data_IF_144321307257
#
_entry.id   IF_144321307257
#
_cell.length_a   1.000
_cell.length_b   1.000
_cell.length_c   1.000
_cell.angle_alpha   90.00
_cell.angle_beta   90.00
_cell.angle_gamma   90.00
#
_symmetry.space_group_name_H-M   'P 1'
#
loop_
_entity.id
_entity.type
_entity.pdbx_description
1 polymer ?
#
# COMPACT_ATOMS: atom_id res chain seq x y z
N UNK A 1 33.70 19.04 11.15
CA UNK A 1 34.11 17.59 10.77
C UNK A 1 32.90 16.78 11.55
N UNK A 2 32.12 16.35 10.29
CA UNK A 2 30.96 15.20 10.73
C UNK A 2 31.41 14.08 11.82
N UNK A 3 30.80 13.85 12.49
CA UNK A 3 30.72 12.65 13.58
C UNK A 3 30.00 11.48 12.91
N UNK A 4 30.62 10.27 12.40
CA UNK A 4 29.94 9.12 12.06
C UNK A 4 28.56 8.27 13.52
N UNK A 5 27.37 8.87 13.10
CA UNK A 5 26.09 7.98 14.13
C UNK A 5 26.35 6.66 14.11
N UNK A 6 26.63 6.19 15.56
CA UNK A 6 26.83 4.60 15.59
C UNK A 6 25.53 3.50 16.38
N UNK A 7 24.87 2.41 15.71
CA UNK A 7 23.96 1.84 16.26
C UNK A 7 23.85 2.06 17.91
N UNK A 8 24.59 2.08 18.46
CA UNK A 8 24.69 2.29 20.30
C UNK A 8 23.45 4.01 20.25
N UNK A 9 24.31 4.80 19.53
CA UNK A 9 23.68 5.94 19.97
C UNK A 9 22.35 6.31 19.49
N UNK A 10 22.01 5.54 18.37
CA UNK A 10 20.81 5.60 17.69
C UNK A 10 19.89 5.09 19.03
N UNK A 11 20.44 3.57 19.36
CA UNK A 11 19.49 3.15 20.39
C UNK A 11 19.20 3.73 21.54
N UNK A 12 20.34 4.41 22.46
CA UNK A 12 20.22 5.62 23.60
C UNK A 12 19.35 6.64 23.13
N UNK A 13 19.23 7.06 21.81
CA UNK A 13 18.37 8.61 21.61
C UNK A 13 16.47 7.67 21.54
N UNK A 14 16.70 6.36 21.16
CA UNK A 14 15.46 5.89 21.31
C UNK A 14 15.30 5.53 22.51
N UNK A 15 15.64 5.17 23.30
CA UNK A 15 15.30 4.53 24.62
C UNK A 15 14.97 5.95 25.49
N UNK A 16 15.83 7.13 25.30
CA UNK A 16 15.93 8.17 26.35
C UNK A 16 14.78 8.45 27.14
N UNK A 17 14.41 8.71 27.99
CA UNK A 17 13.57 9.35 29.04
C UNK A 17 12.89 10.78 28.55
N UNK A 18 14.36 11.30 28.23
CA UNK A 18 13.69 12.68 27.36
C UNK A 18 13.21 13.03 26.65
N UNK A 19 12.45 13.41 26.02
CA UNK A 19 11.63 14.13 24.58
C UNK A 19 12.90 15.07 23.42
N UNK A 20 13.57 15.75 24.35
CA UNK A 20 14.32 16.21 24.04
C UNK A 20 15.68 16.05 24.00
N UNK A 21 15.92 14.61 24.12
CA UNK A 21 17.40 14.58 23.65
C UNK A 21 17.64 14.38 22.06
N UNK A 22 19.06 14.33 21.87
CA UNK A 22 19.18 14.65 20.16
C UNK A 22 20.72 14.02 20.54
N UNK A 23 21.05 13.47 19.33
CA UNK A 23 22.67 13.05 18.51
C UNK A 23 23.36 14.14 18.32
N UNK A 24 24.17 14.77 18.70
CA UNK A 24 25.34 15.68 18.30
C UNK A 24 25.85 14.92 17.16
N UNK A 25 25.85 15.90 15.46
CA UNK A 25 26.19 15.02 14.99
C UNK A 25 27.84 15.97 14.21
N UNK A 26 27.89 16.66 14.79
CA UNK A 26 29.45 18.23 15.01
C UNK A 26 28.57 19.42 14.35
N UNK A 27 29.49 20.46 14.28
CA UNK A 27 29.36 22.07 14.29
C UNK A 27 28.53 22.06 12.64
N UNK A 28 28.76 21.35 11.50
CA UNK A 28 28.47 21.39 10.23
C UNK A 28 26.94 20.74 9.94
N UNK A 29 26.33 19.62 10.91
CA UNK A 29 25.01 19.46 11.37
C UNK A 29 24.14 19.49 12.16
N UNK A 30 22.93 19.60 11.91
CA UNK A 30 21.30 19.29 12.13
C UNK A 30 22.10 18.37 13.68
N UNK A 31 21.57 18.47 14.81
CA UNK A 31 21.49 17.07 15.44
C UNK A 31 20.04 16.73 15.36
N UNK A 32 20.51 14.89 15.20
CA UNK A 32 19.68 13.95 15.19
C UNK A 32 18.49 13.80 16.39
N UNK A 33 17.26 13.98 16.24
CA UNK A 33 16.25 14.12 17.25
C UNK A 33 15.39 12.89 17.11
N UNK A 34 14.29 12.35 18.07
CA UNK A 34 13.56 11.51 18.23
C UNK A 34 12.42 11.60 17.29
N UNK A 35 12.17 12.74 16.48
CA UNK A 35 11.26 12.81 15.34
C UNK A 35 11.90 12.23 14.62
N UNK A 36 12.93 12.96 13.74
CA UNK A 36 14.01 12.29 13.20
C UNK A 36 13.95 10.66 12.80
N UNK A 37 14.37 9.81 14.10
CA UNK A 37 14.31 8.64 14.55
C UNK A 37 13.05 7.93 14.03
N UNK A 38 11.80 8.58 14.44
CA UNK A 38 10.88 8.07 14.34
C UNK A 38 9.99 7.96 13.05
N UNK A 39 10.67 9.30 12.06
CA UNK A 39 10.25 9.01 11.01
C UNK A 39 11.22 7.56 9.75
N UNK A 40 12.48 7.61 10.26
CA UNK A 40 13.33 6.32 10.13
C UNK A 40 12.96 4.94 10.27
N UNK A 41 12.29 5.23 11.93
CA UNK A 41 11.81 3.82 12.49
C UNK A 41 10.37 3.06 11.62
N UNK A 42 9.93 3.85 10.72
CA UNK A 42 8.80 3.61 9.66
C UNK A 42 8.98 2.92 9.28
N UNK A 43 10.63 2.96 8.38
CA UNK A 43 11.64 2.48 7.26
C UNK A 43 12.05 1.02 7.80
N UNK A 44 12.51 0.91 8.77
CA UNK A 44 12.82 -0.41 9.13
C UNK A 44 11.89 -1.62 9.37
N UNK A 45 11.92 -2.49 9.52
CA UNK A 45 11.45 -3.62 10.49
C UNK A 45 11.81 -3.77 11.64
N UNK A 46 10.50 -3.71 12.63
CA UNK A 46 10.10 -4.02 14.03
C UNK A 46 9.83 -4.97 14.58
N UNK A 47 9.87 -5.23 16.07
CA UNK A 47 9.25 -6.54 16.94
C UNK A 47 8.09 -6.11 16.89
N UNK A 48 6.98 -6.56 17.59
CA UNK A 48 5.81 -6.89 18.11
C UNK A 48 5.59 -5.76 19.19
N UNK A 49 6.37 -4.61 20.11
CA UNK A 49 6.35 -4.33 20.42
C UNK A 49 7.06 -2.57 19.69
N UNK A 50 7.44 -2.38 18.49
CA UNK A 50 7.73 -1.38 17.53
C UNK A 50 9.24 -1.00 17.59
N UNK A 51 9.71 -2.06 18.25
CA UNK A 51 11.52 -1.99 18.34
C UNK A 51 12.24 -2.69 17.40
N UNK A 52 13.17 -1.50 16.62
CA UNK A 52 13.97 -2.19 15.58
C UNK A 52 14.74 -3.47 15.78
N UNK A 53 14.15 -3.89 14.94
CA UNK A 53 15.39 -5.72 14.98
C UNK A 53 16.73 -5.25 15.01
N UNK A 54 17.49 -5.94 15.94
CA UNK A 54 18.98 -5.96 16.12
C UNK A 54 19.50 -5.22 14.88
N UNK A 55 19.90 -5.90 13.67
CA UNK A 55 20.20 -5.48 12.56
C UNK A 55 20.08 -4.49 11.91
N UNK A 56 18.71 -3.67 12.21
CA UNK A 56 18.08 -2.54 12.03
C UNK A 56 18.93 -1.54 12.32
N UNK A 57 19.58 -1.23 13.35
CA UNK A 57 20.25 -0.33 14.25
C UNK A 57 20.92 0.14 13.26
N UNK A 58 21.84 -0.46 12.96
CA UNK A 58 23.09 0.09 12.06
C UNK A 58 22.37 0.09 11.15
N UNK A 59 21.57 0.04 9.78
CA UNK A 59 20.82 0.58 9.44
C UNK A 59 20.16 1.90 9.19
N UNK A 60 19.75 2.12 10.32
CA UNK A 60 19.19 3.20 10.60
C UNK A 60 20.57 4.75 11.37
N UNK A 61 21.62 4.10 11.96
CA UNK A 61 23.20 4.84 12.13
C UNK A 61 23.62 5.08 10.53
N UNK A 62 23.73 4.02 9.71
CA UNK A 62 24.01 5.01 8.49
C UNK A 62 23.37 5.44 7.63
N UNK A 63 22.20 5.19 7.56
CA UNK A 63 21.35 6.24 7.20
C UNK A 63 21.52 7.80 7.49
N UNK A 64 21.28 7.78 8.77
CA UNK A 64 21.51 9.09 10.00
C UNK A 64 22.92 9.98 9.58
N UNK A 65 23.53 8.99 9.25
CA UNK A 65 25.12 9.42 9.26
C UNK A 65 25.37 10.00 7.58
N UNK A 66 24.56 9.40 6.78
CA UNK A 66 24.90 9.68 5.27
C UNK A 66 23.42 11.11 4.69
N UNK A 67 22.69 10.83 5.82
CA UNK A 67 21.83 12.34 5.89
C UNK A 67 22.47 13.70 6.15
N UNK A 68 23.78 13.97 5.87
CA UNK A 68 23.63 14.89 5.37
C UNK A 68 23.43 15.75 4.08
N UNK A 69 23.04 15.35 3.25
CA UNK A 69 22.58 15.51 2.45
C UNK A 69 21.25 14.89 1.67
N UNK A 70 20.43 14.51 2.49
CA UNK A 70 19.06 13.92 1.79
C UNK A 70 18.05 14.51 1.71
N UNK A 71 17.68 14.74 0.66
CA UNK A 71 16.37 15.51 0.17
C UNK A 71 15.50 14.10 0.44
N UNK A 72 14.34 14.69 0.68
CA UNK A 72 13.21 13.29 1.23
C UNK A 72 13.47 12.40 0.18
N UNK A 73 12.97 11.09 0.42
CA UNK A 73 13.09 9.78 -0.44
C UNK A 73 12.65 9.71 -1.91
N UNK A 74 12.65 10.53 -2.60
CA UNK A 74 12.71 9.85 -4.32
C UNK A 74 13.20 9.09 -4.32
N UNK A 75 12.71 7.60 -3.82
CA UNK A 75 13.55 5.87 -3.39
C UNK A 75 12.61 5.28 -4.42
N UNK A 76 12.82 4.24 -5.22
CA UNK A 76 12.16 2.97 -5.52
C UNK A 76 11.19 2.72 -4.95
N UNK A 77 10.60 2.66 -3.51
CA UNK A 77 9.64 2.47 -2.57
C UNK A 77 8.51 3.07 -3.22
N UNK A 78 8.66 4.51 -3.70
CA UNK A 78 7.59 5.51 -4.18
C UNK A 78 6.72 4.77 -5.05
N UNK A 79 7.76 4.57 -5.81
CA UNK A 79 7.45 3.84 -7.24
C UNK A 79 6.78 2.35 -7.15
N UNK A 80 7.33 1.83 -6.03
CA UNK A 80 6.68 0.28 -6.10
C UNK A 80 4.98 0.63 -5.73
N UNK A 81 5.35 1.70 -4.80
CA UNK A 81 3.56 2.01 -4.13
C UNK A 81 2.72 2.44 -5.25
N UNK A 82 3.08 3.69 -6.10
CA UNK A 82 2.38 4.07 -6.99
C UNK A 82 2.29 2.78 -7.85
N UNK A 83 3.30 1.82 -8.61
CA UNK A 83 2.70 1.17 -9.34
C UNK A 83 1.69 -0.29 -8.79
N UNK A 84 1.84 -0.52 -7.12
CA UNK A 84 0.82 -1.33 -6.89
C UNK A 84 -0.83 -0.57 -6.83
N UNK A 85 -0.81 1.21 -6.64
CA UNK A 85 -2.15 1.62 -6.90
C UNK A 85 -2.53 1.42 -8.23
N UNK A 86 -1.66 1.66 -8.87
CA UNK A 86 -2.14 1.83 -10.91
C UNK A 86 -2.46 0.39 -11.27
N UNK A 87 -1.81 -0.87 -10.69
CA UNK A 87 -2.09 -2.01 -10.63
C UNK A 87 -3.45 -2.73 -10.15
N UNK A 88 -4.08 -1.96 -8.96
CA UNK A 88 -5.28 -1.90 -8.21
C UNK A 88 -6.61 -1.27 -9.42
N UNK A 89 -5.79 0.03 -9.81
CA UNK A 89 -6.79 0.80 -10.03
C UNK A 89 -7.28 0.02 -11.69
N UNK A 90 -6.41 -0.49 -12.27
CA UNK A 90 -6.34 -1.63 -13.32
C UNK A 90 -7.08 -3.07 -13.22
N UNK A 91 -6.65 -3.79 -12.18
CA UNK A 91 -7.80 -4.61 -11.80
C UNK A 91 -9.13 -4.46 -11.68
N UNK A 92 -9.34 -2.86 -10.64
CA UNK A 92 -10.67 -3.03 -10.64
C UNK A 92 -11.48 -2.48 -11.68
N UNK A 93 -10.73 -1.43 -12.40
CA UNK A 93 -11.59 -1.56 -14.01
C UNK A 93 -11.61 -2.30 -14.88
N UNK A 94 -10.85 -3.56 -14.87
CA UNK A 94 -10.70 -4.89 -15.56
C UNK A 94 -12.06 -5.54 -14.85
N UNK A 95 -12.22 -5.77 -13.57
CA UNK A 95 -12.85 -6.27 -13.01
C UNK A 95 -15.10 -5.20 -13.08
N UNK A 96 -14.30 -4.15 -13.47
CA UNK A 96 -15.54 -3.56 -13.88
C UNK A 96 -16.05 -3.76 -15.15
N UNK A 97 -15.46 -3.76 -16.26
CA UNK A 97 -15.41 -3.59 -17.29
C UNK A 97 -16.04 -5.68 -17.91
N UNK A 98 -15.64 -6.52 -17.20
CA UNK A 98 -15.62 -7.54 -17.00
C UNK A 98 -17.61 -7.79 -16.46
N UNK A 99 -17.63 -7.21 -15.88
CA UNK A 99 -19.04 -7.32 -15.00
C UNK A 99 -20.13 -7.15 -15.70
N UNK A 100 -20.02 -5.63 -16.03
CA UNK A 100 -20.77 -4.81 -17.51
C UNK A 100 -20.94 -5.57 -19.03
N UNK A 101 -19.68 -6.38 -19.00
CA UNK A 101 -19.94 -7.39 -20.24
C UNK A 101 -20.45 -8.59 -19.83
N UNK A 102 -20.58 -9.09 -18.77
CA UNK A 102 -21.50 -10.20 -18.48
C UNK A 102 -22.74 -10.03 -18.66
N UNK A 103 -23.25 -8.57 -17.89
CA UNK A 103 -24.64 -8.01 -17.48
C UNK A 103 -25.28 -7.74 -18.73
N UNK A 104 -24.47 -7.18 -19.97
CA UNK A 104 -24.61 -6.97 -21.34
C UNK A 104 -24.92 -8.19 -21.63
N UNK A 105 -24.55 -9.22 -21.96
CA UNK A 105 -24.52 -10.59 -22.39
C UNK A 105 -26.11 -10.98 -21.48
N UNK A 106 -26.14 -10.76 -20.87
CA UNK A 106 -27.57 -11.19 -19.71
C UNK A 106 -28.55 -10.74 -20.29
N UNK A 107 -28.31 -9.74 -20.34
CA UNK A 107 -29.53 -8.66 -20.71
C UNK A 107 -30.16 -9.20 -22.36
N UNK A 108 -28.99 -9.20 -23.22
CA UNK A 108 -29.21 -9.48 -24.39
C UNK A 108 -29.90 -10.76 -24.46
N UNK A 109 -29.60 -12.48 -23.83
CA UNK A 109 -29.77 -13.22 -23.62
C UNK A 109 -31.81 -13.05 -23.22
N UNK A 110 -31.73 -12.14 -22.25
CA UNK A 110 -32.75 -12.04 -21.62
C UNK A 110 -34.23 -11.45 -22.46
N UNK A 111 -33.65 -10.62 -22.98
CA UNK A 111 -34.40 -9.53 -24.01
C UNK A 111 -34.63 -10.47 -25.71
N UNK A 112 -33.90 -11.04 -25.69
CA UNK A 112 -34.24 -11.81 -27.20
C UNK A 112 -34.20 -13.53 -27.23
N UNK A 113 -34.66 -13.65 -26.22
CA UNK A 113 -34.86 -15.09 -25.89
C UNK A 113 -36.07 -15.73 -26.97
N UNK A 114 -37.22 -14.70 -27.11
CA UNK A 114 -37.80 -15.44 -28.59
C UNK A 114 -37.55 -15.90 -29.60
N UNK A 115 -36.03 -15.40 -30.18
CA UNK A 115 -35.07 -15.67 -31.13
C UNK A 115 -33.87 -16.61 -30.59
N UNK A 116 -33.64 -16.70 -29.67
CA UNK A 116 -32.51 -17.38 -29.13
C UNK A 116 -32.90 -18.72 -28.78
N UNK A 117 -34.24 -18.51 -28.12
CA UNK A 117 -34.88 -19.59 -27.93
C UNK A 117 -34.51 -19.70 -26.36
N UNK A 118 -33.93 -19.73 -25.72
CA UNK A 118 -32.86 -19.53 -24.18
C UNK A 118 -34.40 -19.24 -23.20
N UNK A 119 -33.87 -20.51 -22.10
CA UNK A 119 -34.64 -20.68 -21.09
C UNK A 119 -34.06 -20.11 -20.06
N UNK A 120 -35.24 -19.05 -19.24
CA UNK A 120 -34.45 -18.35 -17.94
C UNK A 120 -33.79 -19.38 -17.21
N UNK A 121 -34.10 -20.79 -17.22
CA UNK A 121 -33.74 -21.60 -16.29
C UNK A 121 -32.25 -21.62 -16.37
N UNK A 122 -32.10 -22.13 -18.03
CA UNK A 122 -31.16 -22.32 -18.67
C UNK A 122 -30.17 -21.29 -18.20
N UNK A 123 -30.37 -20.17 -17.89
CA UNK A 123 -29.38 -18.47 -17.86
C UNK A 123 -29.30 -18.84 -15.94
N UNK A 124 -29.54 -19.21 -15.86
CA UNK A 124 -29.47 -19.44 -13.97
C UNK A 124 -28.51 -19.98 -14.02
N UNK A 125 -28.63 -21.27 -14.08
CA UNK A 125 -27.56 -22.41 -14.27
C UNK A 125 -26.60 -21.85 -14.97
N UNK A 126 -26.72 -21.06 -16.10
CA UNK A 126 -24.92 -20.97 -16.71
C UNK A 126 -24.64 -19.38 -16.76
N UNK A 127 -25.01 -18.89 -15.71
CA UNK A 127 -24.45 -17.15 -14.96
C UNK A 127 -24.17 -18.17 -13.50
N UNK A 128 -24.60 -18.85 -13.02
CA UNK A 128 -25.08 -19.09 -11.39
C UNK A 128 -25.84 -17.77 -11.20
N UNK A 129 -26.58 -17.54 -11.15
CA UNK A 129 -27.29 -16.24 -10.79
C UNK A 129 -29.26 -16.73 -10.28
N UNK A 130 -29.56 -16.37 -9.52
CA UNK A 130 -31.13 -16.28 -9.19
C UNK A 130 -31.35 -15.47 -10.26
N UNK A 131 -32.91 -15.95 -10.36
CA UNK A 131 -33.89 -15.60 -11.35
C UNK A 131 -34.04 -14.35 -10.73
N UNK A 132 -34.39 -14.22 -9.40
CA UNK A 132 -34.56 -12.24 -9.36
C UNK A 132 -33.21 -11.28 -9.86
N UNK A 133 -31.99 -12.00 -9.89
CA UNK A 133 -31.04 -11.25 -10.38
C UNK A 133 -30.67 -10.63 -11.99
N UNK A 134 -31.24 -12.00 -12.45
CA UNK A 134 -31.28 -11.92 -14.29
C UNK A 134 -32.40 -10.61 -14.22
N UNK A 135 -33.67 -10.33 -13.77
CA UNK A 135 -34.53 -9.92 -14.00
C UNK A 135 -33.94 -7.90 -13.72
N UNK A 136 -33.27 -8.32 -12.39
CA UNK A 136 -32.75 -6.93 -12.38
C UNK A 136 -31.48 -6.48 -13.42
N UNK A 137 -30.89 -7.21 -13.62
CA UNK A 137 -30.00 -7.02 -14.83
C UNK A 137 -30.54 -6.71 -16.27
N UNK A 138 -31.49 -7.05 -16.60
CA UNK A 138 -32.61 -7.14 -17.38
C UNK A 138 -33.23 -5.69 -17.69
N UNK A 139 -33.53 -5.29 -16.38
CA UNK A 139 -34.26 -4.03 -16.01
C UNK A 139 -33.32 -2.60 -15.84
N UNK A 140 -31.85 -2.88 -15.78
CA UNK A 140 -31.45 -2.14 -15.72
C UNK A 140 -30.85 -1.66 -14.14
N UNK A 141 -31.37 -2.83 -13.21
CA UNK A 141 -31.37 -2.36 -11.82
C UNK A 141 -30.13 -2.64 -10.76
N UNK A 142 -29.35 -2.21 -10.51
CA UNK A 142 -28.07 -2.98 -9.79
C UNK A 142 -28.44 -3.22 -8.43
#
# INVERSE_FOLDING_TARGET
MSHTITAEQVRELWEAADPAAVIDRGEDLAPVTKEDLAVLADQVDTDDEGRPLPDQWEVLADQLSAGAESELPTGPAADVLQAVEDARRNRDRVKAAADDEFNRLIRSAMLNRKDTKVRVKDLEKAADLSRARLYQIRDGRR
#
